data_IF_731501988421
#
_entry.id   IF_731501988421
#
_cell.length_a   1.000
_cell.length_b   1.000
_cell.length_c   1.000
_cell.angle_alpha   90.00
_cell.angle_beta   90.00
_cell.angle_gamma   90.00
#
_symmetry.space_group_name_H-M   'P 1'
#
loop_
_entity.id
_entity.type
_entity.pdbx_description
1 polymer ?
#
# COMPACT_ATOMS: atom_id res chain seq x y z
N UNK A 1 -29.63 -5.78 -10.50
CA UNK A 1 -28.35 -5.31 -10.70
C UNK A 1 -27.30 -5.43 -11.39
N UNK A 2 -26.67 -6.83 -11.29
CA UNK A 2 -25.03 -7.35 -12.40
C UNK A 2 -25.79 -7.14 -13.32
N UNK A 3 -27.03 -7.56 -14.12
CA UNK A 3 -27.17 -6.91 -15.63
C UNK A 3 -26.85 -5.90 -16.21
N UNK A 4 -27.20 -4.61 -15.73
CA UNK A 4 -26.62 -3.65 -15.92
C UNK A 4 -25.02 -3.13 -16.43
N UNK A 5 -24.62 -3.36 -15.77
CA UNK A 5 -23.08 -3.43 -15.66
C UNK A 5 -22.48 -4.29 -16.84
N UNK A 6 -23.19 -5.79 -17.45
CA UNK A 6 -22.86 -5.73 -19.06
C UNK A 6 -23.34 -5.82 -20.11
N UNK A 7 -24.37 -4.69 -19.55
CA UNK A 7 -25.18 -4.44 -21.05
C UNK A 7 -24.99 -3.17 -21.52
N UNK A 8 -23.88 -2.06 -20.81
CA UNK A 8 -23.41 -1.03 -21.12
C UNK A 8 -22.39 -1.40 -21.51
N UNK A 9 -21.73 -1.00 -22.29
CA UNK A 9 -20.03 -1.00 -23.25
C UNK A 9 -19.55 -0.01 -22.62
N UNK A 10 -19.51 0.89 -21.74
CA UNK A 10 -18.69 2.14 -21.27
C UNK A 10 -18.28 1.34 -20.33
N UNK A 11 -18.78 0.13 -18.91
CA UNK A 11 -18.72 -0.06 -18.34
C UNK A 11 -17.61 -1.04 -17.67
N UNK A 12 -18.11 -2.17 -19.12
CA UNK A 12 -16.81 -3.27 -19.53
C UNK A 12 -15.83 -2.64 -19.40
N UNK A 13 -15.66 -1.80 -20.90
CA UNK A 13 -14.13 -0.90 -20.75
C UNK A 13 -13.48 -0.80 -19.73
N UNK A 14 -14.05 -0.05 -18.31
CA UNK A 14 -13.45 0.61 -16.94
C UNK A 14 -13.02 -0.29 -16.61
N UNK A 15 -13.81 -1.60 -16.34
CA UNK A 15 -13.76 -2.94 -15.77
C UNK A 15 -12.38 -3.55 -15.94
N UNK A 16 -12.25 -3.89 -17.43
CA UNK A 16 -11.14 -4.24 -18.08
C UNK A 16 -9.72 -4.09 -18.01
N UNK A 17 -10.19 -2.45 -18.01
CA UNK A 17 -8.85 -1.36 -17.99
C UNK A 17 -8.41 -1.65 -16.36
N UNK A 18 -9.38 -1.62 -15.22
CA UNK A 18 -9.06 -2.35 -13.79
C UNK A 18 -8.50 -3.14 -13.65
N UNK A 19 -8.76 -4.31 -14.19
CA UNK A 19 -8.43 -5.68 -13.97
C UNK A 19 -6.87 -5.52 -14.83
N UNK A 20 -6.86 -4.91 -15.70
CA UNK A 20 -5.49 -4.68 -15.96
C UNK A 20 -4.14 -4.31 -15.72
N UNK A 21 -4.86 -3.24 -14.16
CA UNK A 21 -4.20 -2.68 -12.91
C UNK A 21 -3.34 -3.08 -12.70
N UNK A 22 -4.52 -4.30 -11.86
CA UNK A 22 -3.97 -5.55 -10.71
C UNK A 22 -2.96 -5.81 -10.72
N UNK A 23 -2.12 -6.69 -11.47
CA UNK A 23 -1.38 -7.66 -11.89
C UNK A 23 0.07 -6.88 -11.13
N UNK A 24 0.31 -5.36 -11.72
CA UNK A 24 1.36 -4.57 -11.08
C UNK A 24 1.16 -3.47 -10.10
N UNK A 25 0.12 -3.67 -9.57
CA UNK A 25 -0.50 -2.90 -8.03
C UNK A 25 0.25 -4.00 -7.36
N UNK A 26 -0.10 -5.26 -7.57
CA UNK A 26 -0.02 -6.36 -6.46
C UNK A 26 1.45 -6.24 -5.65
N UNK A 27 2.40 -6.03 -7.02
CA UNK A 27 3.92 -6.07 -6.51
C UNK A 27 3.95 -5.22 -5.12
N UNK A 28 3.24 -3.87 -5.77
CA UNK A 28 3.96 -3.10 -4.65
C UNK A 28 2.57 -2.90 -3.45
N UNK A 29 1.59 -3.64 -3.52
CA UNK A 29 0.86 -3.76 -2.31
C UNK A 29 1.28 -5.27 -1.11
N UNK A 30 2.12 -5.90 -1.73
CA UNK A 30 2.93 -6.99 -1.06
C UNK A 30 3.83 -6.30 -0.69
N UNK A 31 4.82 -5.48 -0.98
CA UNK A 31 5.76 -4.39 -0.56
C UNK A 31 5.36 -3.60 0.58
N UNK A 32 4.07 -2.89 0.49
CA UNK A 32 3.49 -2.41 0.69
C UNK A 32 2.77 -3.13 2.26
N UNK A 33 2.57 -4.60 2.37
CA UNK A 33 2.05 -4.94 3.40
C UNK A 33 3.08 -5.63 4.05
N UNK A 34 4.49 -5.83 4.09
CA UNK A 34 5.47 -6.41 4.58
C UNK A 34 6.05 -4.82 5.01
N UNK A 35 6.04 -3.96 4.98
CA UNK A 35 6.45 -2.29 5.11
C UNK A 35 5.55 -2.29 5.97
N UNK A 36 4.33 -2.11 6.20
CA UNK A 36 3.09 -2.44 7.60
C UNK A 36 3.28 -2.81 8.25
N UNK A 37 3.74 -4.17 8.36
CA UNK A 37 4.01 -5.17 8.78
C UNK A 37 5.10 -5.16 9.98
N UNK A 38 6.28 -4.47 9.70
CA UNK A 38 7.29 -4.43 10.21
C UNK A 38 7.19 -3.05 10.92
N UNK A 39 6.34 -2.05 10.61
CA UNK A 39 6.24 -0.93 11.20
C UNK A 39 4.64 -1.20 12.26
N UNK A 40 3.86 -2.34 11.79
CA UNK A 40 3.13 -2.71 12.95
C UNK A 40 3.73 -3.41 14.28
N UNK A 41 4.44 -4.60 14.24
CA UNK A 41 5.62 -5.11 14.91
C UNK A 41 5.97 -4.44 15.84
N UNK A 42 6.58 -3.35 15.61
CA UNK A 42 7.73 -2.22 16.15
C UNK A 42 6.38 -0.99 16.67
N UNK A 43 5.60 -0.78 16.29
CA UNK A 43 4.27 -0.18 17.03
C UNK A 43 4.00 -0.85 18.45
N UNK A 44 3.26 -2.04 18.01
CA UNK A 44 2.95 -3.16 18.77
C UNK A 44 3.91 -3.19 20.19
N UNK A 45 5.20 -3.45 19.61
CA UNK A 45 6.43 -3.69 20.99
C UNK A 45 6.42 -2.35 21.58
N UNK A 46 6.37 -1.20 21.09
CA UNK A 46 6.49 -0.04 21.68
C UNK A 46 5.03 0.69 22.64
N UNK A 47 3.97 0.67 21.67
CA UNK A 47 3.06 1.63 22.03
C UNK A 47 2.17 0.31 23.07
N UNK A 48 2.10 -0.46 22.77
CA UNK A 48 1.13 -1.68 23.36
C UNK A 48 0.54 -1.30 24.87
N UNK A 49 1.37 -1.01 25.98
CA UNK A 49 1.29 -0.96 26.79
C UNK A 49 0.70 1.16 27.45
N UNK A 50 0.71 2.15 26.17
CA UNK A 50 -0.07 3.13 26.42
C UNK A 50 -0.76 3.60 25.64
N UNK A 51 -1.10 2.80 24.36
CA UNK A 51 -2.54 2.58 23.97
C UNK A 51 -2.47 1.11 23.50
N UNK A 52 -3.45 0.13 24.38
CA UNK A 52 -3.81 -1.07 24.00
C UNK A 52 -4.64 -0.98 23.13
N UNK A 53 -5.64 -0.19 22.53
CA UNK A 53 -7.02 -0.05 21.82
C UNK A 53 -6.53 -0.27 20.22
N UNK A 54 -4.87 0.81 19.90
CA UNK A 54 -4.56 0.68 18.83
C UNK A 54 -3.33 -0.49 18.39
N UNK A 55 -2.71 -0.41 19.35
CA UNK A 55 -1.28 -1.04 19.41
C UNK A 55 -1.41 -2.74 20.25
N UNK A 56 -2.47 -2.68 20.94
CA UNK A 56 -2.37 -4.28 21.73
C UNK A 56 -2.20 -5.27 21.38
N UNK A 57 -2.44 -5.06 19.79
CA UNK A 57 -1.77 -7.03 18.94
C UNK A 57 -1.81 -6.18 17.67
N UNK A 58 -1.14 -7.21 17.17
CA UNK A 58 -0.62 -6.80 15.68
C UNK A 58 -1.91 -6.69 14.51
N UNK A 59 -2.72 -7.15 15.12
CA UNK A 59 -4.12 -7.17 14.09
C UNK A 59 -4.22 -5.04 14.43
N UNK A 60 -4.93 -5.30 15.46
CA UNK A 60 -4.92 -3.90 15.61
C UNK A 60 -3.78 -2.77 14.88
N UNK A 61 -2.66 -3.00 15.02
CA UNK A 61 -1.66 -2.13 15.28
C UNK A 61 -1.56 -2.19 13.47
N UNK A 62 -1.86 -3.34 12.77
CA UNK A 62 -2.25 -3.21 11.56
C UNK A 62 -3.43 -1.89 10.93
N UNK A 63 -4.46 -2.48 11.39
CA UNK A 63 -5.63 -1.81 11.06
C UNK A 63 -5.16 0.12 11.51
N UNK A 64 -4.74 0.27 13.04
CA UNK A 64 -3.74 1.23 12.75
C UNK A 64 -3.54 2.54 11.75
N UNK A 65 -2.43 1.56 11.62
CA UNK A 65 -1.67 1.53 10.84
C UNK A 65 -1.97 1.93 9.18
N UNK A 66 -3.19 0.85 8.95
CA UNK A 66 -3.84 1.26 7.55
C UNK A 66 -4.83 1.99 7.61
N UNK A 67 -4.87 2.51 8.71
CA UNK A 67 -5.76 3.76 8.67
C UNK A 67 -4.87 5.43 8.13
N UNK A 68 -4.12 5.35 9.04
CA UNK A 68 -2.67 6.17 8.93
C UNK A 68 -2.15 6.23 7.82
N UNK A 69 -2.25 5.54 6.53
CA UNK A 69 -1.79 5.31 5.38
C UNK A 69 -2.35 6.05 4.34
N UNK A 70 -3.84 6.07 4.75
CA UNK A 70 -4.48 6.78 3.91
C UNK A 70 -5.10 8.24 4.83
N UNK A 71 -3.88 8.49 5.35
CA UNK A 71 -4.03 9.93 6.32
C UNK A 71 -5.32 10.53 7.15
N UNK A 72 -5.68 9.18 7.56
CA UNK A 72 -7.02 9.65 8.27
C UNK A 72 -6.55 9.56 9.60
N UNK A 73 -6.79 10.74 10.58
CA UNK A 73 -6.51 10.74 11.79
C UNK A 73 -5.78 10.47 12.35
N UNK A 74 -4.25 10.12 11.89
CA UNK A 74 -3.01 10.06 12.01
C UNK A 74 -2.60 11.01 13.72
N UNK A 75 -2.61 11.85 13.36
CA UNK A 75 -2.33 13.31 14.97
C UNK A 75 -2.73 12.79 15.35
N UNK A 76 -4.18 12.63 15.79
CA UNK A 76 -5.18 11.75 16.71
C UNK A 76 -4.52 10.59 17.69
N UNK A 77 -4.11 9.64 16.99
CA UNK A 77 -3.20 7.97 16.92
C UNK A 77 -2.03 8.56 17.40
N UNK A 78 -1.10 10.03 17.27
CA UNK A 78 0.28 10.33 17.57
C UNK A 78 -0.16 11.03 19.25
N UNK A 79 -1.05 11.47 18.95
CA UNK A 79 -1.79 12.49 20.22
C UNK A 79 -1.72 11.26 21.44
N UNK A 80 -2.28 10.17 21.39
CA UNK A 80 -2.58 9.33 22.28
C UNK A 80 -1.31 8.70 22.66
N UNK A 81 0.16 8.51 21.92
CA UNK A 81 1.19 7.61 23.04
C UNK A 81 2.25 9.06 22.94
N UNK A 82 2.02 10.30 22.32
CA UNK A 82 3.18 11.42 22.71
C UNK A 82 3.37 11.81 23.86
N UNK A 83 2.54 11.56 24.39
CA UNK A 83 2.75 12.77 26.25
C UNK A 83 3.96 11.39 26.82
N UNK A 84 3.61 10.03 26.43
CA UNK A 84 4.49 9.22 27.26
C UNK A 84 6.13 8.71 26.39
N UNK A 85 5.71 8.55 24.82
CA UNK A 85 6.50 8.77 24.00
C UNK A 85 6.92 9.84 23.16
N UNK A 86 7.55 10.94 24.10
CA UNK A 86 7.64 12.66 22.78
C UNK A 86 8.94 11.88 21.90
N UNK A 87 9.48 11.34 21.49
CA UNK A 87 10.02 10.90 20.14
C UNK A 87 8.90 10.16 19.08
N UNK A 88 7.80 9.96 18.99
CA UNK A 88 6.56 8.81 18.93
C UNK A 88 6.72 9.60 17.42
N UNK A 89 6.38 11.10 17.18
CA UNK A 89 6.47 11.88 15.79
C UNK A 89 7.41 11.20 15.10
N UNK A 90 8.32 11.04 15.14
CA UNK A 90 9.73 10.31 14.23
C UNK A 90 8.96 9.06 13.70
N UNK A 91 8.26 8.22 14.48
CA UNK A 91 7.43 6.64 14.06
C UNK A 91 6.60 7.03 13.38
N UNK A 92 5.71 7.92 13.32
CA UNK A 92 3.93 8.29 12.33
C UNK A 92 5.20 9.10 11.27
N UNK A 93 5.76 10.00 11.43
CA UNK A 93 6.20 10.76 10.14
C UNK A 93 6.95 10.32 9.15
N UNK A 94 7.87 9.20 9.94
CA UNK A 94 8.81 8.43 8.99
C UNK A 94 7.72 7.12 7.98
N UNK A 95 6.98 6.65 8.39
CA UNK A 95 5.47 5.90 7.76
C UNK A 95 5.14 6.77 7.03
N UNK A 96 4.47 7.77 7.08
CA UNK A 96 3.72 8.59 6.41
C UNK A 96 4.61 9.08 5.10
N UNK A 97 5.94 9.47 5.56
CA UNK A 97 6.81 9.73 4.23
C UNK A 97 7.21 8.36 3.22
N UNK A 98 7.49 7.76 4.13
CA UNK A 98 7.64 6.23 3.06
C UNK A 98 6.19 5.96 2.45
N UNK A 99 5.23 5.93 2.93
CA UNK A 99 4.05 5.16 2.39
C UNK A 99 3.49 7.05 1.31
N UNK A 100 4.03 7.64 1.73
CA UNK A 100 3.52 9.02 0.43
C UNK A 100 4.79 8.63 -1.01
N UNK A 101 5.83 8.71 -0.31
CA UNK A 101 6.96 8.41 -1.57
C UNK A 101 6.39 7.05 -2.00
N UNK A 102 6.10 5.56 -1.74
CA UNK A 102 5.35 4.66 -2.12
C UNK A 102 4.53 4.71 -3.12
N UNK A 103 3.27 5.55 -2.48
CA UNK A 103 2.00 6.01 -3.47
C UNK A 103 2.41 6.46 -4.38
N UNK A 104 3.22 7.95 -4.09
CA UNK A 104 3.76 8.58 -5.62
C UNK A 104 4.60 7.84 -6.60
N UNK A 105 5.51 6.87 -6.14
CA UNK A 105 5.69 5.90 -7.05
C UNK A 105 4.83 4.52 -7.69
N UNK A 106 3.83 4.25 -7.00
CA UNK A 106 2.68 3.98 -7.41
C UNK A 106 1.55 4.73 -8.65
N UNK A 107 1.62 5.95 -8.04
CA UNK A 107 0.99 6.39 -9.46
C UNK A 107 1.59 6.98 -10.53
N UNK A 108 3.09 7.52 -10.47
CA UNK A 108 3.85 7.22 -11.78
C UNK A 108 3.95 5.78 -12.48
N UNK A 109 3.99 5.02 -11.85
CA UNK A 109 4.17 3.75 -12.30
C UNK A 109 2.67 3.42 -13.28
N UNK A 110 1.99 3.96 -12.78
CA UNK A 110 0.44 3.70 -13.35
C UNK A 110 0.14 4.19 -15.02
N UNK A 111 0.66 5.68 -14.45
CA UNK A 111 1.09 7.03 -15.38
C UNK A 111 1.50 6.47 -16.56
N UNK A 112 2.83 6.42 -16.27
CA UNK A 112 3.92 5.70 -17.02
C UNK A 112 3.41 4.33 -18.28
N UNK A 113 3.21 3.72 -17.54
CA UNK A 113 2.23 2.74 -18.07
C UNK A 113 1.12 2.84 -19.08
N UNK A 114 0.31 4.06 -19.12
CA UNK A 114 -1.11 4.06 -19.66
C UNK A 114 -0.26 5.35 -20.97
N UNK A 115 0.85 5.81 -20.24
CA UNK A 115 1.05 6.68 -21.74
C UNK A 115 2.32 5.63 -22.36
N UNK A 116 2.65 4.54 -21.86
CA UNK A 116 3.52 3.79 -22.90
C UNK A 116 2.74 2.84 -23.92
N UNK A 117 1.73 2.47 -23.54
CA UNK A 117 0.82 1.50 -24.13
C UNK A 117 0.91 -0.08 -23.50
N UNK A 118 1.11 0.00 -22.27
CA UNK A 118 1.34 -1.50 -21.69
C UNK A 118 2.37 -2.04 -21.75
N UNK A 119 3.88 -1.20 -22.19
CA UNK A 119 5.11 -2.16 -22.34
C UNK A 119 5.69 -2.59 -20.76
N UNK A 120 5.33 -1.53 -19.69
CA UNK A 120 5.94 -1.99 -19.06
C UNK A 120 6.53 -3.89 -17.83
N UNK A 121 5.37 -5.08 -18.85
CA UNK A 121 6.01 -6.33 -18.17
C UNK A 121 6.49 -6.60 -19.20
N UNK A 122 7.67 -6.86 -20.95
CA UNK A 122 7.96 -6.65 -21.65
C UNK A 122 9.42 -7.29 -21.22
N UNK A 123 9.92 -6.85 -19.69
CA UNK A 123 11.25 -7.00 -19.31
C UNK A 123 11.60 -8.39 -18.68
N UNK A 124 11.26 -9.13 -18.70
CA UNK A 124 10.99 -10.04 -18.29
C UNK A 124 11.04 -11.65 -18.53
N UNK A 125 10.27 -11.08 -20.19
CA UNK A 125 10.36 -12.98 -20.79
C UNK A 125 11.86 -12.64 -21.80
N UNK A 126 12.55 -12.30 -21.51
CA UNK A 126 13.57 -12.05 -22.52
C UNK A 126 15.38 -12.92 -22.19
N UNK A 127 15.46 -13.49 -21.17
CA UNK A 127 15.85 -14.47 -20.72
C UNK A 127 15.63 -15.98 -20.65
N UNK A 128 15.53 -16.45 -21.68
CA UNK A 128 15.64 -18.03 -22.21
C UNK A 128 16.90 -17.90 -22.92
N UNK A 129 18.29 -18.94 -22.30
CA UNK A 129 18.99 -19.04 -23.04
C UNK A 129 18.61 -19.78 -23.78
N UNK A 130 19.30 -19.55 -24.91
CA UNK A 130 19.44 -20.68 -26.13
C UNK A 130 20.49 -21.88 -25.48
N UNK A 131 19.93 -22.86 -24.76
CA UNK A 131 20.55 -23.75 -24.73
C UNK A 131 20.80 -24.52 -25.89
N UNK A 132 21.91 -24.83 -26.58
CA UNK A 132 22.41 -25.13 -27.48
C UNK A 132 22.61 -26.64 -27.35
N UNK A 133 21.82 -27.08 -28.72
CA UNK A 133 21.83 -28.80 -29.20
C UNK A 133 21.49 -28.54 -30.55
#
# INVERSE_FOLDING_TARGET
MLRIITVIPAFRHIIDSLIKTIPRVGFIALLMFIFIYIWGAIGTMVFSQTDPDNWGNIGLALLTLAQVATYDDWAAVMADVIEVHPWAWIYFISFIIVNAVVLLNMVIGVIVDVMTGGAGVEFIDEEKPKDQA
#
